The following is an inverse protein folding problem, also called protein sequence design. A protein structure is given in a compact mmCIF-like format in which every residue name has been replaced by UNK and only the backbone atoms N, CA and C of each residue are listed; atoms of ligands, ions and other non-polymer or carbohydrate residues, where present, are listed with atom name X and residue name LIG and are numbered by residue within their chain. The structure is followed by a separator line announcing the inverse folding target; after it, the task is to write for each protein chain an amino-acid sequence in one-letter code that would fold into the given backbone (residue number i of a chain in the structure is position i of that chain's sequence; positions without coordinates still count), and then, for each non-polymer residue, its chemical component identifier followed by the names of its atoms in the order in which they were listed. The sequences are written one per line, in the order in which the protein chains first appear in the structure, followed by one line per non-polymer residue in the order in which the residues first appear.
data_IF_236898149169
#
_entry.id   IF_236898149169
#
_cell.length_a   1.000
_cell.length_b   1.000
_cell.length_c   1.000
_cell.angle_alpha   90.00
_cell.angle_beta   90.00
_cell.angle_gamma   90.00
#
_symmetry.space_group_name_H-M   'P 1'
#
loop_
_entity.id
_entity.type
_entity.pdbx_description
1 polymer ?
#
# COMPACT_ATOMS: atom_id res chain seq x y z
N UNK A 1 -13.35 8.71 15.46
CA UNK A 1 -12.28 7.42 14.46
C UNK A 1 -11.47 8.13 13.89
N UNK A 2 -10.24 6.98 14.05
CA UNK A 2 -9.17 7.42 13.23
C UNK A 2 -9.43 6.83 11.90
N UNK A 3 -8.33 7.05 10.97
CA UNK A 3 -8.52 6.69 9.36
C UNK A 3 -8.28 5.08 9.26
N UNK A 4 -6.84 4.67 10.23
CA UNK A 4 -7.25 3.22 10.27
C UNK A 4 -8.00 2.41 11.07
N UNK A 5 -8.59 3.49 12.16
CA UNK A 5 -9.95 2.65 12.39
C UNK A 5 -10.77 1.77 11.38
N UNK A 6 -11.06 3.32 11.12
CA UNK A 6 -12.11 2.97 9.89
C UNK A 6 -11.71 2.16 8.37
N UNK A 7 -10.58 1.76 8.38
CA UNK A 7 -9.73 1.02 7.60
C UNK A 7 -10.06 -0.37 7.90
N UNK A 8 -10.51 -0.54 9.13
CA UNK A 8 -10.40 -2.04 9.97
C UNK A 8 -9.18 -2.65 9.84
N UNK A 9 -7.52 -1.82 10.05
CA UNK A 9 -6.81 -2.63 10.36
C UNK A 9 -6.00 -2.16 11.63
N UNK A 10 -5.67 -3.21 12.47
CA UNK A 10 -5.50 -3.12 13.84
C UNK A 10 -3.96 -3.27 13.87
N UNK A 11 -3.54 -3.03 14.89
CA UNK A 11 -1.66 -3.39 15.59
C UNK A 11 -0.92 -2.44 15.06
N UNK A 12 -0.77 -1.53 14.67
CA UNK A 12 -0.28 -0.38 14.31
C UNK A 12 0.04 0.33 15.44
N UNK A 13 1.11 0.47 16.11
CA UNK A 13 1.99 1.06 17.13
C UNK A 13 2.50 2.80 16.88
N UNK A 14 2.31 3.45 17.89
CA UNK A 14 2.62 4.63 17.78
C UNK A 14 4.31 5.52 17.95
N UNK A 15 4.92 5.96 17.11
CA UNK A 15 6.26 6.54 17.03
C UNK A 15 6.52 7.40 18.49
N UNK A 16 7.25 7.26 19.20
CA UNK A 16 7.71 7.78 19.97
C UNK A 16 8.26 9.17 19.55
N UNK A 17 7.70 9.98 20.34
CA UNK A 17 8.02 11.88 20.16
C UNK A 17 9.44 11.85 19.97
N UNK A 18 10.12 11.45 20.59
CA UNK A 18 11.58 11.70 20.47
C UNK A 18 12.15 11.62 19.06
N UNK A 19 11.78 10.61 18.34
CA UNK A 19 12.00 10.05 17.09
C UNK A 19 11.21 11.08 15.74
N UNK A 20 10.12 11.84 16.22
CA UNK A 20 9.35 12.82 15.23
C UNK A 20 10.59 14.27 15.41
N UNK A 21 11.60 14.46 16.14
CA UNK A 21 11.87 15.47 16.78
C UNK A 21 13.04 16.27 15.80
N UNK A 22 13.48 15.28 14.74
CA UNK A 22 14.40 15.94 13.31
C UNK A 22 14.19 15.71 12.08
N UNK A 23 13.20 15.09 11.73
CA UNK A 23 12.76 14.88 9.94
C UNK A 23 11.54 16.00 9.82
N UNK A 24 10.90 16.10 10.42
CA UNK A 24 9.22 17.26 9.66
C UNK A 24 10.07 18.24 9.72
N UNK A 25 11.06 19.17 10.48
CA UNK A 25 11.95 20.02 9.51
C UNK A 25 12.50 19.98 8.13
N UNK A 26 12.77 18.70 7.92
CA UNK A 26 13.81 18.01 6.31
C UNK A 26 12.95 17.55 5.74
N UNK A 27 11.45 17.58 5.59
CA UNK A 27 10.73 17.55 4.68
C UNK A 27 10.04 18.59 3.54
N UNK A 28 10.23 19.69 4.64
CA UNK A 28 9.76 21.04 3.85
C UNK A 28 10.44 22.20 3.45
N UNK A 29 12.13 21.13 3.52
CA UNK A 29 13.31 21.80 2.71
C UNK A 29 14.44 21.32 1.96
N UNK A 30 13.40 20.32 1.09
CA UNK A 30 14.37 20.02 -0.44
C UNK A 30 14.45 20.95 -1.24
N UNK A 31 15.12 21.87 -1.12
CA UNK A 31 15.92 22.95 -2.34
C UNK A 31 16.94 23.07 -2.36
N UNK A 32 18.23 22.20 -2.81
CA UNK A 32 19.57 22.56 -3.09
C UNK A 32 20.60 22.21 -1.77
N UNK A 33 21.15 21.03 -2.66
CA UNK A 33 22.42 21.16 -2.46
C UNK A 33 23.15 19.98 -3.31
N UNK A 34 24.04 19.96 -4.34
CA UNK A 34 24.91 19.16 -4.47
C UNK A 34 26.20 18.74 -3.19
N UNK A 35 26.67 17.44 -3.70
CA UNK A 35 27.58 16.70 -2.97
C UNK A 35 27.67 15.57 -3.26
N UNK A 36 29.25 15.07 -4.71
CA UNK A 36 29.55 14.39 -4.85
C UNK A 36 30.63 13.52 -4.14
N UNK A 37 30.77 12.35 -4.04
CA UNK A 37 32.17 12.05 -3.53
C UNK A 37 31.41 10.11 -3.12
N UNK A 38 32.32 9.33 -3.92
CA UNK A 38 32.87 7.91 -3.16
C UNK A 38 32.31 6.80 -3.37
N UNK A 39 33.29 6.36 -4.23
CA UNK A 39 33.24 4.81 -4.71
C UNK A 39 33.95 3.94 -3.23
N UNK A 40 32.60 3.62 -2.94
CA UNK A 40 33.40 1.65 -2.10
C UNK A 40 32.82 0.36 -2.69
N UNK A 41 34.16 -0.42 -3.12
CA UNK A 41 33.83 -1.66 -3.65
C UNK A 41 33.92 -2.37 -2.47
N UNK A 42 32.68 -3.33 -2.32
CA UNK A 42 32.32 -4.64 -1.37
C UNK A 42 32.13 -5.86 -2.23
N UNK A 43 32.95 -7.02 -1.58
CA UNK A 43 33.00 -8.16 -2.83
C UNK A 43 32.22 -8.64 -3.15
N UNK A 44 31.84 -9.86 -3.98
CA UNK A 44 30.51 -10.80 -4.36
C UNK A 44 30.54 -11.96 -3.16
N UNK A 45 29.91 -12.04 -2.01
CA UNK A 45 30.22 -13.71 -1.62
C UNK A 45 29.13 -14.31 -1.96
N UNK A 46 29.09 -15.81 -2.50
CA UNK A 46 28.61 -15.97 -2.76
C UNK A 46 28.43 -17.07 -1.62
N UNK A 47 26.76 -17.46 -0.99
CA UNK A 47 26.50 -17.91 0.06
C UNK A 47 25.97 -19.69 -0.08
N UNK A 48 26.81 -20.24 -0.52
CA UNK A 48 26.17 -21.70 -0.65
C UNK A 48 25.09 -22.12 0.03
N UNK A 49 23.81 -22.91 0.03
CA UNK A 49 23.28 -23.50 1.23
C UNK A 49 23.62 -24.64 1.92
N UNK A 50 23.92 -24.76 3.44
CA UNK A 50 24.07 -25.19 4.38
C UNK A 50 24.16 -27.23 3.08
N UNK A 51 25.06 -27.50 3.19
CA UNK A 51 24.85 -29.42 2.84
C UNK A 51 24.27 -29.97 3.83
N UNK A 52 22.96 -30.45 3.39
CA UNK A 52 22.13 -31.33 4.41
C UNK A 52 20.71 -32.03 3.92
N UNK A 53 20.29 -31.97 3.04
CA UNK A 53 19.38 -32.39 2.40
C UNK A 53 19.53 -33.43 1.28
N UNK A 54 19.02 -34.66 1.60
CA UNK A 54 19.55 -35.70 0.28
C UNK A 54 18.54 -35.72 -0.71
N UNK A 55 19.13 -35.92 -2.08
CA UNK A 55 18.88 -36.20 -3.69
C UNK A 55 18.00 -37.41 -3.63
N UNK A 56 16.43 -37.26 -3.33
CA UNK A 56 15.64 -38.27 -3.74
C UNK A 56 13.89 -37.53 -3.82
N UNK A 57 13.68 -37.06 -5.12
CA UNK A 57 12.29 -36.56 -4.53
C UNK A 57 12.08 -35.26 -5.92
N UNK A 58 12.79 -35.41 -7.00
CA UNK A 58 12.07 -34.60 -8.39
C UNK A 58 10.39 -34.96 -8.46
N UNK A 59 9.72 -34.32 -7.86
CA UNK A 59 8.16 -34.14 -7.96
C UNK A 59 7.64 -33.69 -6.92
N UNK A 60 7.24 -32.38 -6.60
CA UNK A 60 5.95 -31.88 -5.57
C UNK A 60 6.38 -31.14 -5.22
N UNK A 61 7.38 -30.14 -5.08
CA UNK A 61 7.88 -28.66 -4.12
C UNK A 61 7.02 -27.83 -4.60
N UNK A 62 6.23 -27.53 -5.77
CA UNK A 62 5.82 -26.19 -6.91
C UNK A 62 4.41 -25.32 -5.88
N UNK A 63 4.17 -26.06 -5.11
CA UNK A 63 2.41 -25.37 -4.35
C UNK A 63 3.01 -25.16 -2.95
N UNK A 64 3.66 -25.54 -2.03
CA UNK A 64 3.76 -25.33 -0.08
C UNK A 64 4.71 -24.47 0.07
N UNK A 65 5.53 -23.84 -1.24
CA UNK A 65 6.73 -22.90 -0.13
C UNK A 65 5.75 -21.52 -0.59
N UNK A 66 4.93 -20.63 -1.27
CA UNK A 66 4.53 -19.57 -1.02
C UNK A 66 3.24 -19.35 0.14
N UNK A 67 3.01 -20.84 1.39
CA UNK A 67 2.70 -20.75 2.62
C UNK A 67 3.06 -20.48 3.76
N UNK A 68 4.78 -20.32 3.17
CA UNK A 68 5.45 -20.27 4.47
C UNK A 68 6.93 -18.94 4.29
N UNK A 69 6.21 -18.10 3.35
CA UNK A 69 6.35 -16.81 3.42
C UNK A 69 6.18 -16.09 4.73
N UNK A 70 6.90 -16.27 5.85
CA UNK A 70 6.99 -15.26 6.81
C UNK A 70 7.28 -14.03 6.92
N UNK A 71 6.64 -13.19 6.24
CA UNK A 71 6.46 -11.76 6.39
C UNK A 71 5.02 -11.75 7.27
N UNK A 72 5.20 -10.77 8.26
CA UNK A 72 4.33 -10.45 9.15
C UNK A 72 3.42 -10.20 8.72
N UNK A 73 1.83 -11.33 9.21
CA UNK A 73 0.89 -11.86 9.22
C UNK A 73 -0.21 -10.46 9.49
N UNK A 74 -0.51 -9.69 8.83
CA UNK A 74 -1.73 -8.69 9.17
C UNK A 74 -1.86 -7.71 8.14
N UNK A 75 -3.27 -7.12 7.54
CA UNK A 75 -3.41 -5.93 6.83
C UNK A 75 -2.38 -4.94 7.68
N UNK A 76 -1.77 -4.75 8.33
CA UNK A 76 -1.29 -3.61 9.26
C UNK A 76 0.26 -3.10 8.45
N UNK A 77 0.76 -4.59 7.94
CA UNK A 77 2.00 -4.83 7.28
C UNK A 77 2.29 -4.48 5.71
N UNK A 78 1.07 -4.06 5.48
CA UNK A 78 1.07 -4.27 3.63
C UNK A 78 0.72 -2.84 3.18
N UNK A 79 1.10 -2.41 2.27
CA UNK A 79 0.36 -0.71 1.51
C UNK A 79 -0.95 -0.90 1.41
N UNK A 80 -1.77 -0.08 1.80
CA UNK A 80 -3.19 -0.74 1.60
C UNK A 80 -3.88 1.11 1.23
N UNK A 81 -4.36 0.39 0.03
CA UNK A 81 -5.19 1.92 -0.10
C UNK A 81 -6.80 1.56 -0.22
N UNK A 82 -7.70 2.35 0.25
CA UNK A 82 -8.77 2.18 1.09
C UNK A 82 -9.77 3.51 0.47
N UNK A 83 -11.10 3.69 -0.02
CA UNK A 83 -11.37 4.29 -0.76
C UNK A 83 -13.44 4.22 0.17
N UNK A 84 -13.85 5.55 0.58
CA UNK A 84 -15.20 5.84 0.80
C UNK A 84 -15.85 6.81 -0.16
N UNK A 85 -16.31 6.16 -0.93
CA UNK A 85 -17.04 6.72 -2.22
C UNK A 85 -18.22 7.04 -1.89
N UNK A 86 -18.43 8.55 -1.70
CA UNK A 86 -19.79 9.04 -1.55
C UNK A 86 -21.27 8.93 -2.36
N UNK A 87 -22.29 8.20 -1.69
CA UNK A 87 -23.11 8.39 -2.13
C UNK A 87 -23.84 8.79 -3.63
N UNK A 88 -23.10 9.70 -3.63
CA UNK A 88 -23.81 10.86 -4.50
C UNK A 88 -22.64 10.97 -5.38
N UNK A 89 -21.71 10.04 -5.86
CA UNK A 89 -21.08 9.74 -6.88
C UNK A 89 -20.97 8.58 -7.32
N UNK A 90 -21.98 7.58 -6.74
CA UNK A 90 -22.25 6.24 -7.51
C UNK A 90 -23.46 5.72 -7.28
N UNK A 91 -24.30 5.00 -8.02
CA UNK A 91 -25.30 4.70 -7.38
C UNK A 91 -25.60 2.97 -7.07
N UNK A 92 -24.52 2.31 -6.98
CA UNK A 92 -24.69 0.95 -6.52
C UNK A 92 -22.66 0.79 -6.27
N UNK A 93 -22.62 -0.29 -5.65
CA UNK A 93 -21.37 -0.63 -5.18
C UNK A 93 -20.46 -0.59 -6.56
N UNK A 94 -20.89 -1.47 -7.57
CA UNK A 94 -20.09 -1.85 -8.99
C UNK A 94 -19.87 -0.34 -9.45
N UNK A 95 -20.69 0.35 -9.35
CA UNK A 95 -20.00 1.70 -9.78
C UNK A 95 -19.12 2.02 -9.27
N UNK A 96 -19.73 2.64 -7.90
CA UNK A 96 -18.28 2.66 -6.71
C UNK A 96 -16.84 2.53 -7.04
N UNK A 97 -16.92 1.00 -7.21
CA UNK A 97 -15.67 0.32 -7.13
C UNK A 97 -15.15 0.58 -8.68
N UNK A 98 -16.19 0.76 -9.82
CA UNK A 98 -15.11 1.31 -10.71
C UNK A 98 -14.46 2.50 -10.52
N UNK A 99 -15.10 3.65 -9.99
CA UNK A 99 -14.80 5.00 -9.61
C UNK A 99 -13.39 5.02 -9.00
N UNK A 100 -13.50 3.95 -8.12
CA UNK A 100 -11.89 3.49 -7.27
C UNK A 100 -10.55 3.41 -8.32
N UNK A 101 -11.71 2.91 -8.97
CA UNK A 101 -10.11 1.78 -10.11
C UNK A 101 -9.99 3.12 -10.77
N UNK A 102 -10.84 3.58 -11.69
CA UNK A 102 -10.25 5.27 -12.42
C UNK A 102 -9.71 5.74 -11.49
N UNK A 103 -10.72 6.61 -10.69
CA UNK A 103 -9.70 7.18 -10.03
C UNK A 103 -8.14 7.58 -9.47
N UNK A 104 -7.95 6.17 -9.22
CA UNK A 104 -6.21 5.28 -9.00
C UNK A 104 -5.75 5.74 -10.22
N UNK A 105 -6.29 5.00 -11.38
CA UNK A 105 -5.65 5.13 -12.34
C UNK A 105 -5.04 6.25 -13.01
N UNK A 106 -5.99 7.23 -12.86
CA UNK A 106 -5.93 8.72 -13.02
C UNK A 106 -5.05 9.44 -11.83
N UNK A 107 -4.30 8.84 -11.11
CA UNK A 107 -3.90 9.34 -10.13
C UNK A 107 -2.53 8.96 -10.51
N UNK A 108 -2.31 7.89 -10.83
CA UNK A 108 -1.03 7.09 -11.28
C UNK A 108 -0.67 7.92 -12.44
N UNK A 109 -1.19 8.01 -13.43
CA UNK A 109 -1.36 8.66 -15.41
C UNK A 109 -0.85 10.04 -14.82
N UNK A 110 -0.84 10.69 -13.84
CA UNK A 110 -0.57 11.77 -13.39
C UNK A 110 0.98 11.83 -12.60
N UNK A 111 0.96 10.82 -11.92
CA UNK A 111 2.24 11.42 -11.43
C UNK A 111 3.37 10.31 -11.44
N UNK A 112 3.41 9.59 -12.97
CA UNK A 112 4.32 9.33 -13.25
C UNK A 112 4.30 9.67 -15.18
N UNK A 113 3.32 10.08 -15.40
CA UNK A 113 3.23 10.88 -16.61
C UNK A 113 3.23 9.91 -17.57
N UNK A 114 2.47 8.98 -17.41
CA UNK A 114 2.23 8.10 -18.20
C UNK A 114 2.73 6.92 -18.51
N UNK A 115 4.12 6.75 -17.96
CA UNK A 115 4.78 5.72 -17.71
C UNK A 115 4.58 4.50 -16.57
N UNK A 116 3.04 3.83 -16.81
CA UNK A 116 2.57 3.40 -16.00
C UNK A 116 2.71 1.56 -16.82
N UNK A 117 3.06 0.40 -15.15
CA UNK A 117 2.99 -0.70 -15.77
C UNK A 117 0.91 -1.04 -16.04
N UNK A 118 1.07 -2.08 -16.80
CA UNK A 118 0.06 -2.67 -17.18
C UNK A 118 -0.70 -3.89 -16.55
N UNK A 119 0.02 -3.52 -15.04
CA UNK A 119 -0.35 -4.72 -13.59
C UNK A 119 -1.94 -3.93 -13.45
N UNK A 120 -2.80 -5.05 -13.18
CA UNK A 120 -4.21 -4.09 -13.29
C UNK A 120 -4.62 -4.65 -11.35
N UNK A 121 -4.95 -3.75 -10.82
CA UNK A 121 -5.76 -3.89 -9.39
C UNK A 121 -7.54 -3.81 -9.61
N UNK A 122 -7.96 -4.81 -8.97
CA UNK A 122 -9.17 -5.00 -8.88
C UNK A 122 -9.61 -4.33 -7.56
N UNK A 123 -10.39 -3.25 -7.08
CA UNK A 123 -11.38 -2.86 -6.03
C UNK A 123 -11.95 -4.18 -5.20
N UNK A 124 -11.54 -4.39 -4.04
CA UNK A 124 -11.81 -5.47 -3.21
C UNK A 124 -12.54 -4.97 -1.62
N UNK A 125 -13.33 -6.14 -1.18
CA UNK A 125 -14.13 -5.87 0.03
C UNK A 125 -12.76 -5.83 1.14
N UNK A 126 -12.34 -6.41 0.95
CA UNK A 126 -10.74 -6.78 2.28
C UNK A 126 -9.58 -6.12 1.67
N UNK A 127 -9.25 -5.51 3.07
CA UNK A 127 -7.54 -5.28 3.01
C UNK A 127 -6.46 -6.63 2.31
N UNK A 128 -5.34 -5.81 2.18
CA UNK A 128 -4.24 -6.58 1.76
C UNK A 128 -3.75 -7.75 3.03
N UNK A 129 -3.57 -8.98 3.32
CA UNK A 129 -3.15 -9.72 4.20
C UNK A 129 -4.37 -9.87 4.98
N UNK A 130 -5.61 -9.85 4.89
CA UNK A 130 -6.80 -10.32 5.06
C UNK A 130 -7.18 -11.77 4.84
N UNK A 131 -6.81 -12.87 5.89
CA UNK A 131 -7.35 -14.11 5.63
C UNK A 131 -8.53 -14.48 4.66
N UNK A 132 -9.61 -13.12 4.66
CA UNK A 132 -10.63 -13.39 3.78
C UNK A 132 -10.73 -12.49 2.52
N UNK A 133 -9.56 -12.57 2.57
CA UNK A 133 -9.42 -11.70 1.03
C UNK A 133 -9.63 -12.35 -0.40
N UNK A 134 -10.06 -13.75 -0.36
CA UNK A 134 -10.48 -14.38 -1.28
C UNK A 134 -11.88 -15.48 -0.89
N UNK A 135 -12.39 -15.68 -1.33
CA UNK A 135 -13.41 -16.30 -0.71
C UNK A 135 -13.69 -17.75 -1.13
N UNK A 136 -12.66 -18.00 -2.09
CA UNK A 136 -12.30 -19.60 -2.56
C UNK A 136 -10.69 -19.70 -2.76
N UNK A 137 -10.58 -20.89 -2.87
CA UNK A 137 -9.21 -21.49 -3.34
C UNK A 137 -8.68 -21.06 -4.41
N UNK A 138 -9.79 -21.13 -5.80
CA UNK A 138 -9.88 -21.21 -6.40
C UNK A 138 -9.50 -19.70 -6.86
N UNK A 139 -10.09 -18.78 -6.25
CA UNK A 139 -10.19 -17.43 -6.38
C UNK A 139 -8.81 -16.72 -5.87
N UNK A 140 -8.15 -17.18 -5.23
CA UNK A 140 -6.51 -17.19 -5.11
C UNK A 140 -5.13 -17.51 -5.98
N UNK A 141 -6.26 -18.61 -6.90
CA UNK A 141 -4.99 -19.10 -7.55
C UNK A 141 -5.66 -18.21 -8.74
N UNK A 142 -6.92 -17.86 -8.58
CA UNK A 142 -7.31 -16.61 -10.50
C UNK A 142 -6.58 -15.04 -9.45
N UNK A 143 -5.93 -14.95 -8.71
CA UNK A 143 -5.95 -13.67 -7.85
C UNK A 143 -7.10 -12.78 -8.14
N UNK A 144 -8.70 -13.18 -7.91
CA UNK A 144 -9.15 -12.37 -8.20
C UNK A 144 -10.22 -12.21 -6.85
N UNK A 145 -9.77 -10.84 -6.05
CA UNK A 145 -10.36 -10.43 -4.73
C UNK A 145 -12.02 -10.60 -4.76
N UNK A 146 -12.29 -10.77 -3.30
CA UNK A 146 -13.65 -10.43 -2.84
C UNK A 146 -14.20 -9.45 -3.54
N UNK A 147 -15.51 -9.12 -4.59
CA UNK A 147 -16.04 -8.05 -5.10
C UNK A 147 -16.93 -7.65 -3.70
N UNK A 148 -16.57 -6.05 -3.56
CA UNK A 148 -16.92 -5.17 -3.13
C UNK A 148 -18.73 -5.16 -2.99
N UNK A 149 -19.49 -5.32 -2.48
CA UNK A 149 -20.82 -5.81 -2.51
C UNK A 149 -22.10 -5.24 -1.60
N UNK A 150 -21.46 -4.19 -0.45
CA UNK A 150 -21.88 -3.47 0.11
C UNK A 150 -22.72 -1.92 0.40
N UNK A 151 -23.86 -2.24 0.66
CA UNK A 151 -24.52 -0.69 0.06
C UNK A 151 -24.13 0.35 0.92
N UNK A 152 -24.44 1.56 0.36
CA UNK A 152 -23.48 2.67 0.92
C UNK A 152 -24.04 2.75 2.74
N UNK A 153 -23.52 3.35 3.05
CA UNK A 153 -23.52 3.51 5.02
C UNK A 153 -23.36 4.89 5.52
N UNK A 154 -23.36 4.88 6.78
CA UNK A 154 -23.29 6.29 7.35
C UNK A 154 -21.86 6.70 7.14
N UNK A 155 -21.26 7.96 6.76
CA UNK A 155 -20.18 7.72 5.92
C UNK A 155 -19.03 8.26 7.50
N UNK A 156 -17.86 7.99 7.77
CA UNK A 156 -16.60 8.66 8.71
C UNK A 156 -16.92 9.53 8.74
N UNK A 157 -16.50 10.21 9.69
CA UNK A 157 -16.94 11.73 10.22
C UNK A 157 -15.88 12.63 9.21
N UNK A 158 -14.78 12.18 8.84
CA UNK A 158 -13.63 13.14 7.61
C UNK A 158 -13.98 12.71 6.74
N UNK A 159 -14.87 11.84 6.41
CA UNK A 159 -15.87 12.06 4.50
C UNK A 159 -16.63 12.89 4.27
N UNK A 160 -16.29 13.87 3.69
CA UNK A 160 -17.17 15.07 3.76
C UNK A 160 -18.71 14.65 3.16
N UNK A 161 -19.31 13.62 3.21
CA UNK A 161 -20.87 12.93 2.90
C UNK A 161 -21.43 12.35 3.98
N UNK A 162 -22.73 12.49 3.71
CA UNK A 162 -23.93 11.75 4.64
C UNK A 162 -23.74 10.46 4.73
N UNK A 163 -23.33 9.35 3.72
CA UNK A 163 -23.20 8.48 3.20
C UNK A 163 -22.19 8.20 2.53
N UNK A 164 -21.54 6.94 2.38
CA UNK A 164 -20.26 6.64 1.65
C UNK A 164 -20.39 4.64 1.20
N UNK A 165 -20.00 4.26 -0.08
CA UNK A 165 -19.47 3.17 -0.41
C UNK A 165 -18.11 2.86 0.50
N UNK A 166 -17.75 2.33 1.47
CA UNK A 166 -16.98 1.54 1.60
C UNK A 166 -16.76 1.15 2.86
N UNK A 167 -15.40 0.74 3.54
CA UNK A 167 -14.18 0.98 3.35
C UNK A 167 -14.26 -0.19 1.68
N UNK A 168 -13.80 0.56 0.17
CA UNK A 168 -13.35 -0.29 -0.64
C UNK A 168 -11.75 -0.42 -0.86
N UNK A 169 -11.00 -1.45 -0.89
CA UNK A 169 -9.55 -1.47 -0.93
C UNK A 169 -9.14 -1.79 -2.48
N UNK A 170 -8.08 -1.37 -2.98
CA UNK A 170 -7.42 -1.80 -4.07
C UNK A 170 -5.96 -2.75 -3.55
N UNK A 171 -6.28 -3.82 -4.43
CA UNK A 171 -5.26 -4.67 -3.81
C UNK A 171 -3.88 -5.02 -4.39
N UNK A 172 -2.74 -5.15 -3.89
CA UNK A 172 -1.52 -5.22 -3.76
C UNK A 172 -0.95 -3.88 -4.47
N UNK A 173 -0.87 -2.60 -4.21
CA UNK A 173 -0.83 -1.14 -4.81
C UNK A 173 0.82 -1.49 -4.39
N UNK A 174 1.50 -2.06 -3.53
CA UNK A 174 2.89 -2.26 -3.78
C UNK A 174 3.92 -2.51 -4.93
N UNK A 175 3.32 -4.05 -5.57
CA UNK A 175 4.21 -4.59 -6.90
C UNK A 175 3.84 -3.35 -7.92
N UNK A 176 2.64 -2.74 -8.35
CA UNK A 176 3.03 -1.86 -9.00
C UNK A 176 3.40 -0.56 -8.96
N UNK A 177 3.35 -0.14 -7.98
CA UNK A 177 4.05 1.41 -7.23
C UNK A 177 5.37 1.24 -7.68
N UNK A 178 5.95 -0.08 -7.48
CA UNK A 178 7.66 -0.30 -7.68
C UNK A 178 7.75 -0.41 -9.35
N UNK A 179 6.84 -1.06 -9.68
CA UNK A 179 7.03 -1.34 -10.95
C UNK A 179 7.32 -0.22 -11.87
N UNK A 180 6.11 0.71 -11.91
CA UNK A 180 5.36 2.05 -12.27
C UNK A 180 7.04 2.94 -12.21
N UNK A 181 7.37 3.28 -10.86
CA UNK A 181 8.59 3.99 -10.23
C UNK A 181 9.40 4.02 -11.20
N UNK A 182 10.46 2.22 -11.32
CA UNK A 182 11.28 2.24 -11.90
C UNK A 182 10.79 2.43 -13.82
N UNK A 183 9.80 2.08 -13.78
CA UNK A 183 9.84 2.83 -15.72
C UNK A 183 9.94 3.98 -15.80
N UNK A 184 9.52 5.31 -14.57
CA UNK A 184 9.41 6.77 -14.39
C UNK A 184 10.85 7.06 -14.05
N UNK A 185 11.52 6.41 -13.83
CA UNK A 185 12.55 6.85 -12.85
C UNK A 185 12.20 7.46 -11.70
N UNK A 186 11.86 6.92 -11.02
CA UNK A 186 11.51 7.36 -9.47
C UNK A 186 11.81 6.49 -8.38
N UNK A 187 11.60 6.75 -7.26
CA UNK A 187 11.73 6.11 -6.26
C UNK A 187 10.29 5.44 -5.69
N UNK A 188 10.51 4.38 -5.94
CA UNK A 188 9.71 3.62 -5.52
C UNK A 188 8.56 4.10 -3.48
N UNK A 189 9.40 4.52 -2.99
CA UNK A 189 9.45 4.22 -1.69
C UNK A 189 8.54 5.63 -1.54
N UNK A 190 8.74 6.79 -2.40
CA UNK A 190 8.08 7.41 -2.68
C UNK A 190 6.47 7.90 -3.11
N UNK A 191 6.75 6.60 -4.04
CA UNK A 191 6.12 6.68 -5.03
C UNK A 191 4.25 6.89 -4.94
N UNK A 192 4.13 6.12 -3.30
CA UNK A 192 2.51 5.90 -2.57
C UNK A 192 2.43 7.46 -2.09
N UNK A 193 2.90 8.14 -1.68
CA UNK A 193 2.89 9.74 -0.78
C UNK A 193 2.53 10.58 -2.36
N UNK A 194 3.42 10.49 -3.25
CA UNK A 194 3.51 10.97 -4.77
C UNK A 194 2.19 10.93 -4.93
N UNK A 195 1.55 9.58 -5.44
CA UNK A 195 0.12 9.60 -6.19
C UNK A 195 -0.78 9.88 -5.34
N UNK A 196 -0.74 9.87 -3.87
CA UNK A 196 -1.67 10.42 -2.98
C UNK A 196 -2.43 11.88 -3.23
N UNK A 197 -1.57 12.79 -3.55
CA UNK A 197 -1.86 13.93 -4.14
C UNK A 197 -2.62 14.32 -5.18
N UNK A 198 -2.80 13.35 -5.88
CA UNK A 198 -3.41 12.98 -7.16
C UNK A 198 -5.13 12.71 -6.97
N UNK A 199 -4.79 11.90 -5.70
CA UNK A 199 -6.08 11.14 -5.28
C UNK A 199 -7.11 12.08 -5.08
N UNK A 200 -8.61 11.64 -4.83
CA UNK A 200 -9.78 12.18 -4.76
C UNK A 200 -9.71 12.22 -2.91
N UNK A 201 -10.27 12.93 -2.58
CA UNK A 201 -10.54 13.62 -0.95
C UNK A 201 -10.73 11.64 -0.24
N UNK A 202 -11.73 11.32 -1.42
CA UNK A 202 -12.08 10.14 -0.43
C UNK A 202 -11.66 8.83 -0.22
N UNK A 203 -10.06 8.78 -1.19
CA UNK A 203 -9.25 8.07 -0.58
C UNK A 203 -8.07 8.14 0.22
N UNK A 204 -7.33 6.94 0.48
CA UNK A 204 -6.58 7.30 1.68
C UNK A 204 -5.19 6.04 1.35
N UNK A 205 -4.58 6.32 1.73
CA UNK A 205 -3.41 5.13 1.32
C UNK A 205 -2.45 5.35 2.55
N UNK A 206 -2.45 4.06 3.11
CA UNK A 206 -1.80 3.52 4.25
C UNK A 206 -0.45 3.26 3.82
N UNK A 207 0.72 3.37 4.37
CA UNK A 207 2.14 3.49 4.00
C UNK A 207 2.46 2.43 5.56
N UNK A 208 2.98 1.20 5.99
CA UNK A 208 3.07 0.28 6.90
C UNK A 208 4.32 1.27 7.52
N UNK A 209 5.44 1.76 7.31
CA UNK A 209 6.87 2.00 7.76
C UNK A 209 7.66 0.71 7.63
N UNK A 210 8.66 1.52 7.52
CA UNK A 210 10.05 0.69 7.58
C UNK A 210 10.69 0.88 9.24
N UNK A 211 11.18 -0.18 9.78
CA UNK A 211 11.65 -0.57 10.81
C UNK A 211 13.75 -0.43 10.20
N UNK A 212 14.18 0.17 9.79
CA UNK A 212 15.83 0.20 9.39
C UNK A 212 16.69 0.96 9.66
N UNK A 213 17.46 1.23 9.93
CA UNK A 213 18.56 2.16 10.65
C UNK A 213 18.73 3.46 10.31
N UNK A 214 18.71 3.32 8.45
CA UNK A 214 19.78 4.13 7.24
C UNK A 214 18.36 4.78 6.44
N UNK A 215 17.11 4.43 6.90
CA UNK A 215 16.16 4.23 5.75
C UNK A 215 14.73 4.41 6.83
N UNK A 216 14.92 4.89 7.76
CA UNK A 216 13.61 4.54 8.64
C UNK A 216 12.49 5.44 8.16
N UNK A 217 11.89 4.98 7.90
CA UNK A 217 10.47 5.53 7.55
C UNK A 217 9.23 5.60 8.13
N UNK A 218 8.24 6.32 8.76
CA UNK A 218 7.18 6.38 9.69
C UNK A 218 6.24 5.99 9.14
N UNK A 219 5.44 4.81 9.41
CA UNK A 219 3.81 4.52 9.29
C UNK A 219 3.27 5.82 9.02
N UNK A 220 2.82 5.63 8.22
CA UNK A 220 1.77 7.02 7.44
C UNK A 220 0.50 6.63 6.71
N UNK A 221 -0.45 7.60 6.83
CA UNK A 221 -1.74 7.42 6.25
C UNK A 221 -1.65 8.90 5.30
N UNK A 222 -1.57 8.58 3.79
CA UNK A 222 -1.55 9.60 3.03
C UNK A 222 -2.74 9.92 2.59
N UNK A 223 -3.24 11.41 2.14
CA UNK A 223 -4.25 11.88 1.41
C UNK A 223 -4.36 12.89 0.44
N UNK A 224 -4.86 13.05 -0.24
CA UNK A 224 -4.46 14.58 -0.91
C UNK A 224 -4.58 15.91 -0.50
N UNK A 225 -5.22 15.82 0.71
CA UNK A 225 -5.36 17.06 1.92
C UNK A 225 -3.99 17.14 2.60
N UNK A 226 -3.11 15.93 2.94
CA UNK A 226 -1.99 15.89 3.85
C UNK A 226 -1.74 14.66 4.30
N UNK A 227 -0.93 14.73 5.11
CA UNK A 227 -0.49 13.40 5.78
C UNK A 227 -0.68 12.94 7.71
N UNK A 228 -1.16 11.62 7.73
CA UNK A 228 -1.24 11.87 8.64
C UNK A 228 -0.23 10.93 9.63
N UNK A 229 0.54 11.10 10.59
CA UNK A 229 1.38 9.88 11.41
C UNK A 229 0.65 9.35 12.86
N UNK A 230 1.45 8.64 13.11
CA UNK A 230 0.92 7.74 14.51
C UNK A 230 2.08 8.67 15.56
N UNK A 231 1.58 9.20 16.00
CA UNK A 231 2.55 9.87 16.87
C UNK A 231 2.14 9.67 18.30
N UNK A 232 3.27 9.36 19.17
CA UNK A 232 2.90 8.59 20.38
C UNK A 232 2.31 9.86 21.84
N UNK A 233 1.63 10.01 22.19
CA UNK A 233 1.45 10.32 23.41
C UNK A 233 2.52 11.11 24.87
#
# INVERSE_FOLDING_TARGET
MLVLEAMRIDGQRDIPREMVGNEVNNLSALGSSGGSGGLATAGLGYVSPPTGFSSAGAASLGVGLFLLGGGSAGPVYHYQVAAWVPEELASNPKEASALVRLAWLDAREKYFGGKISKLRHEPAKYADGSGKKYDRLADLAAGNPAPFDAPASAAPAFISAEKAYGPIFLTDPSGELFADASRADKDGMDALAGIARHLPEWIYAYYPGRNWPKDFRPAAIYNKNGNLYFIGK
#
